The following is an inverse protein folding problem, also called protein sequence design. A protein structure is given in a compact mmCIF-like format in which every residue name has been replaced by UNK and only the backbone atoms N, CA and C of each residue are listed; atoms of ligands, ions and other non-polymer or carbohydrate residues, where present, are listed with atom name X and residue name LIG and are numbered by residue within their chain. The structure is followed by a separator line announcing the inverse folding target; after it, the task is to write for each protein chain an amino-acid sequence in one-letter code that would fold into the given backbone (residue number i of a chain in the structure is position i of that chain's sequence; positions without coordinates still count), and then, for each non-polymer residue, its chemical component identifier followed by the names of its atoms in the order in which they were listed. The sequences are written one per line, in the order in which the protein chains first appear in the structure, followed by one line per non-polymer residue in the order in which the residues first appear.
data_IF_904505229308
#
_entry.id   IF_904505229308
#
_cell.length_a   1.000
_cell.length_b   1.000
_cell.length_c   1.000
_cell.angle_alpha   90.00
_cell.angle_beta   90.00
_cell.angle_gamma   90.00
#
_symmetry.space_group_name_H-M   'P 1'
#
loop_
_entity.id
_entity.type
_entity.pdbx_description
1 polymer ?
#
# COMPACT_ATOMS: atom_id res chain seq x y z
N UNK A 1 19.76 11.58 3.20
CA UNK A 1 19.57 10.48 2.43
C UNK A 1 18.94 9.54 3.24
N UNK A 2 19.69 9.34 4.08
CA UNK A 2 18.55 8.11 5.16
C UNK A 2 17.74 8.46 6.05
N UNK A 3 17.06 9.34 6.44
CA UNK A 3 15.65 9.78 6.66
C UNK A 3 14.44 9.82 5.76
N UNK A 4 14.84 9.92 4.50
CA UNK A 4 13.85 9.57 3.67
C UNK A 4 13.77 8.84 3.04
N UNK A 5 15.12 7.60 3.12
CA UNK A 5 14.77 6.24 3.06
C UNK A 5 13.59 5.28 3.90
N UNK A 6 14.02 5.99 5.54
CA UNK A 6 13.30 5.58 6.37
C UNK A 6 11.79 6.17 6.63
N UNK A 7 11.40 7.58 5.89
CA UNK A 7 10.45 8.50 5.65
C UNK A 7 9.13 7.42 4.77
N UNK A 8 10.20 6.51 3.63
CA UNK A 8 9.62 6.19 2.54
C UNK A 8 9.02 4.63 2.83
N UNK A 9 10.09 4.22 3.68
CA UNK A 9 9.99 2.81 4.39
C UNK A 9 8.53 3.16 5.35
N UNK A 10 8.05 3.94 6.43
CA UNK A 10 7.21 3.73 7.19
C UNK A 10 6.19 4.28 6.23
N UNK A 11 5.70 5.37 5.38
CA UNK A 11 4.82 4.83 4.88
C UNK A 11 4.10 4.17 4.02
N UNK A 12 4.86 3.19 3.27
CA UNK A 12 5.26 1.90 2.41
C UNK A 12 4.25 1.07 3.57
N UNK A 13 5.02 0.72 4.68
CA UNK A 13 4.25 0.05 5.87
C UNK A 13 3.09 0.14 5.77
N UNK A 14 2.85 1.68 6.26
CA UNK A 14 1.53 2.47 6.97
C UNK A 14 0.40 1.86 5.64
N UNK A 15 0.90 2.10 4.66
CA UNK A 15 0.09 2.14 3.68
C UNK A 15 -0.50 0.08 3.57
N UNK A 16 0.64 -0.62 3.04
CA UNK A 16 0.42 -2.41 3.68
C UNK A 16 -0.32 -2.43 5.07
N UNK A 17 -0.33 -2.17 5.68
CA UNK A 17 -0.93 -2.52 6.80
C UNK A 17 -2.59 -1.79 6.49
N UNK A 18 -3.32 -1.02 6.10
CA UNK A 18 -4.26 -0.92 5.29
C UNK A 18 -5.06 -1.83 4.35
N UNK A 19 -4.12 -2.15 3.51
CA UNK A 19 -4.51 -3.09 1.95
C UNK A 19 -4.74 -4.59 2.58
N UNK A 20 -3.67 -5.07 3.68
CA UNK A 20 -3.89 -6.39 4.32
C UNK A 20 -4.91 -6.64 5.41
N UNK A 21 -5.46 -5.06 6.02
CA UNK A 21 -6.65 -5.03 6.56
C UNK A 21 -8.05 -5.58 6.24
N UNK A 22 -8.40 -4.71 4.74
CA UNK A 22 -9.17 -4.26 4.13
C UNK A 22 -10.15 -5.52 3.68
N UNK A 23 -9.22 -6.61 2.85
CA UNK A 23 -9.88 -7.89 2.90
C UNK A 23 -10.74 -8.88 3.85
N UNK A 24 -10.20 -8.09 5.65
CA UNK A 24 -10.68 -8.81 6.47
C UNK A 24 -12.41 -8.52 6.72
N UNK A 25 -12.08 -7.12 6.53
CA UNK A 25 -13.74 -6.43 6.40
C UNK A 25 -14.45 -6.80 5.71
N UNK A 26 -13.88 -7.22 4.80
CA UNK A 26 -14.81 -7.37 3.51
C UNK A 26 -15.97 -9.17 3.85
N UNK A 27 -14.76 -9.92 4.30
CA UNK A 27 -15.01 -11.09 5.05
C UNK A 27 -16.40 -11.21 5.92
N UNK A 28 -16.06 -10.57 7.05
CA UNK A 28 -16.62 -9.78 8.08
C UNK A 28 -18.43 -9.38 7.27
N UNK A 29 -18.40 -8.72 6.99
CA UNK A 29 -19.39 -7.90 6.03
C UNK A 29 -20.46 -8.62 5.10
N UNK A 30 -19.24 -10.22 4.38
CA UNK A 30 -20.24 -11.18 4.05
C UNK A 30 -20.85 -11.96 5.24
N UNK A 31 -19.94 -12.31 6.26
CA UNK A 31 -20.81 -13.32 7.14
C UNK A 31 -21.83 -12.31 7.96
N UNK A 32 -21.69 -11.19 7.97
CA UNK A 32 -22.91 -10.13 8.63
C UNK A 32 -24.14 -10.19 7.60
N UNK A 33 -24.14 -9.64 7.06
CA UNK A 33 -25.24 -9.82 5.69
C UNK A 33 -25.69 -10.80 6.03
N UNK A 34 -25.22 -12.00 5.85
CA UNK A 34 -26.16 -13.49 5.28
C UNK A 34 -26.43 -13.62 7.06
N UNK A 35 -26.11 -13.42 7.99
CA UNK A 35 -26.93 -13.32 9.50
C UNK A 35 -27.59 -12.10 10.07
N UNK A 36 -27.67 -11.36 8.46
CA UNK A 36 -29.26 -10.51 9.10
C UNK A 36 -28.68 -9.18 10.24
N UNK A 37 -27.53 -9.29 10.52
CA UNK A 37 -26.41 -8.15 11.35
C UNK A 37 -26.54 -6.57 10.45
N UNK A 38 -26.73 -5.91 11.33
CA UNK A 38 -25.81 -4.69 10.90
C UNK A 38 -24.71 -4.28 10.65
N UNK A 39 -24.49 -4.19 8.84
CA UNK A 39 -22.97 -4.51 8.24
C UNK A 39 -22.81 -3.45 7.61
N UNK A 40 -23.49 -1.90 8.20
CA UNK A 40 -23.18 -0.42 7.87
C UNK A 40 -22.21 0.02 8.31
N UNK A 41 -22.06 -0.37 10.19
CA UNK A 41 -20.44 -0.06 10.50
C UNK A 41 -19.04 -0.30 9.97
N UNK A 42 -18.96 -1.53 9.59
CA UNK A 42 -18.52 -2.25 8.43
C UNK A 42 -18.17 -1.88 7.50
N UNK A 43 -18.77 -0.72 6.43
CA UNK A 43 -19.12 -0.56 5.41
C UNK A 43 -17.86 1.01 5.57
N UNK A 44 -18.75 1.68 6.84
CA UNK A 44 -17.67 3.43 6.79
C UNK A 44 -16.33 3.19 7.60
N UNK A 45 -16.07 1.67 8.59
CA UNK A 45 -15.03 1.19 8.46
C UNK A 45 -13.90 1.17 7.46
N UNK A 46 -14.80 0.43 6.50
CA UNK A 46 -13.81 0.22 5.51
C UNK A 46 -13.71 1.30 4.50
N UNK A 47 -14.11 2.61 4.09
CA UNK A 47 -13.97 3.73 3.81
C UNK A 47 -12.96 4.38 4.17
N UNK A 48 -12.97 4.64 5.67
CA UNK A 48 -12.27 5.30 6.58
C UNK A 48 -10.94 5.08 5.73
N UNK A 49 -10.47 3.40 6.57
CA UNK A 49 -9.43 2.73 6.25
C UNK A 49 -8.79 3.09 4.72
N UNK A 50 -9.81 2.99 4.04
CA UNK A 50 -8.99 2.83 2.48
C UNK A 50 -8.65 4.26 2.02
N UNK A 51 -9.45 5.61 2.20
CA UNK A 51 -9.08 7.05 2.51
C UNK A 51 -7.84 6.83 3.20
N UNK A 52 -7.28 6.10 4.25
CA UNK A 52 -6.43 6.63 5.03
C UNK A 52 -4.67 5.87 4.00
N UNK A 53 -5.53 4.92 3.84
CA UNK A 53 -4.49 3.47 2.85
C UNK A 53 -3.96 4.61 1.84
N UNK A 54 -5.14 5.05 1.19
CA UNK A 54 -4.79 6.17 0.04
C UNK A 54 -3.98 6.85 0.41
N UNK A 55 -3.93 7.78 1.31
CA UNK A 55 -3.01 8.71 1.48
C UNK A 55 -2.16 8.08 1.76
N UNK A 56 -1.89 7.39 2.33
CA UNK A 56 -0.49 6.82 2.81
C UNK A 56 0.39 6.45 1.34
N UNK A 57 -0.43 5.97 0.61
CA UNK A 57 0.29 5.44 -0.86
C UNK A 57 0.96 6.55 -1.19
N UNK A 58 0.04 7.73 -1.32
CA UNK A 58 0.64 9.09 -2.11
C UNK A 58 1.52 9.73 -1.37
N UNK A 59 1.71 9.57 -0.28
CA UNK A 59 2.74 10.32 0.59
C UNK A 59 3.92 9.32 0.41
N UNK A 60 3.74 7.87 -0.07
CA UNK A 60 4.80 6.70 0.29
C UNK A 60 5.66 7.31 -0.97
N UNK A 61 4.82 7.59 -2.54
CA UNK A 61 5.27 8.43 -4.05
C UNK A 61 6.44 8.89 -3.65
N UNK A 62 6.13 9.97 -3.24
CA UNK A 62 6.83 11.56 -3.10
C UNK A 62 8.19 10.91 -2.85
N UNK A 63 8.58 10.46 -1.66
CA UNK A 63 9.88 10.44 -1.19
C UNK A 63 10.50 8.89 -1.95
N UNK A 64 9.72 7.87 -2.23
CA UNK A 64 10.34 7.68 -3.36
C UNK A 64 10.73 7.58 -4.93
N UNK A 65 10.18 8.66 -5.29
CA UNK A 65 10.46 9.36 -6.59
C UNK A 65 11.92 10.44 -6.44
N UNK A 66 11.72 11.22 -4.94
CA UNK A 66 12.90 11.46 -4.55
C UNK A 66 14.43 11.14 -4.64
N UNK A 67 13.72 9.78 -3.58
CA UNK A 67 15.23 9.21 -3.84
C UNK A 67 15.48 8.10 -5.02
N UNK A 68 14.57 8.08 -6.14
CA UNK A 68 14.97 7.84 -7.55
C UNK A 68 15.83 8.89 -8.19
N UNK A 69 15.33 9.82 -8.13
CA UNK A 69 15.94 10.70 -8.80
C UNK A 69 17.39 11.44 -8.48
N UNK A 70 17.57 11.00 -6.82
CA UNK A 70 18.76 11.01 -6.33
C UNK A 70 20.04 10.13 -6.09
N UNK A 71 19.33 9.11 -6.26
CA UNK A 71 20.60 8.01 -6.79
C UNK A 71 20.27 7.77 -8.15
N UNK A 72 20.06 7.97 -9.37
CA UNK A 72 19.79 7.77 -10.34
C UNK A 72 19.48 6.31 -10.36
N UNK A 73 20.01 5.61 -11.69
CA UNK A 73 19.88 4.59 -12.28
C UNK A 73 21.54 3.35 -12.13
N UNK A 74 21.91 3.74 -10.70
CA UNK A 74 22.93 3.09 -9.69
C UNK A 74 22.66 1.66 -8.90
N UNK A 75 22.98 0.90 -9.44
CA UNK A 75 22.95 -0.27 -8.52
C UNK A 75 22.32 -0.81 -9.29
N UNK A 76 22.97 -2.37 -9.45
CA UNK A 76 22.22 -3.61 -9.77
C UNK A 76 21.28 -3.87 -9.70
N UNK A 77 20.60 -3.82 -8.55
CA UNK A 77 19.40 -3.78 -8.32
C UNK A 77 17.86 -3.51 -8.90
N UNK A 78 18.15 -1.91 -9.60
CA UNK A 78 16.92 -1.74 -10.09
C UNK A 78 16.56 -2.59 -11.29
N UNK A 79 17.63 -2.92 -12.08
CA UNK A 79 17.96 -3.66 -13.07
C UNK A 79 17.38 -4.77 -13.18
N UNK A 80 17.86 -5.99 -11.31
CA UNK A 80 17.47 -7.01 -11.42
C UNK A 80 15.68 -6.84 -11.40
N UNK A 81 15.25 -5.79 -10.71
CA UNK A 81 13.74 -5.29 -10.19
C UNK A 81 13.26 -5.10 -11.48
N UNK A 82 13.80 -4.84 -12.31
CA UNK A 82 13.22 -4.18 -14.07
C UNK A 82 13.15 -5.62 -14.74
N UNK A 83 14.37 -6.52 -14.61
CA UNK A 83 14.31 -7.51 -15.46
C UNK A 83 13.24 -8.57 -14.71
N UNK A 84 13.23 -8.86 -13.46
CA UNK A 84 11.97 -9.95 -12.71
C UNK A 84 10.24 -8.65 -13.06
N UNK A 85 10.10 -7.19 -13.48
CA UNK A 85 9.07 -7.05 -13.91
C UNK A 85 8.50 -7.50 -15.75
N UNK A 86 9.87 -7.17 -16.33
CA UNK A 86 9.69 -8.04 -17.16
C UNK A 86 9.22 -9.41 -17.64
N UNK A 87 10.00 -9.69 -17.07
CA UNK A 87 9.62 -11.46 -17.06
C UNK A 87 8.34 -11.68 -16.53
N UNK A 88 7.78 -11.40 -15.52
CA UNK A 88 6.26 -11.79 -15.45
C UNK A 88 5.37 -10.79 -16.77
N UNK A 89 5.53 -10.03 -17.58
CA UNK A 89 4.80 -9.30 -18.39
C UNK A 89 4.93 -10.10 -19.46
N UNK A 90 5.82 -11.18 -19.72
CA UNK A 90 6.53 -12.20 -20.81
C UNK A 90 5.74 -13.35 -20.78
#
# INVERSE_FOLDING_TARGET
MLWIKVAHVLFVIAWMAGLFYLPRIFVHHQEGSNAGEDVRRLVTMAQKLFRFSSVMMVLAIVPGTVLWLGYGFNGGWMHAKLGFVGLLLA
#
